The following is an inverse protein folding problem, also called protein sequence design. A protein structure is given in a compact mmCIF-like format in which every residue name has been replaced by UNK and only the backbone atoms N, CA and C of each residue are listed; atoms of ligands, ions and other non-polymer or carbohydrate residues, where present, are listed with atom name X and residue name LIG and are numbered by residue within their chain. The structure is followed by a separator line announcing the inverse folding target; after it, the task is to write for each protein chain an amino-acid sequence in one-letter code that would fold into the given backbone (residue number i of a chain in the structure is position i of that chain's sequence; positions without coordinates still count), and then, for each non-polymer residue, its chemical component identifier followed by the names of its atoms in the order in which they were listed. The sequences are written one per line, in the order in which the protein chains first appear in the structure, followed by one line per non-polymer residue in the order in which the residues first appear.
data_IF_337819197781
#
_entry.id   IF_337819197781
#
_cell.length_a   1.000
_cell.length_b   1.000
_cell.length_c   1.000
_cell.angle_alpha   90.00
_cell.angle_beta   90.00
_cell.angle_gamma   90.00
#
_symmetry.space_group_name_H-M   'P 1'
#
loop_
_entity.id
_entity.type
_entity.pdbx_description
1 polymer ?
#
# COMPACT_ATOMS: atom_id res chain seq x y z
N UNK A 1 -3.39 -14.04 -36.32
CA UNK A 1 -1.61 -14.60 -35.70
C UNK A 1 -1.60 -12.51 -35.43
N UNK A 2 -1.87 -12.10 -34.52
CA UNK A 2 -1.51 -10.68 -34.09
C UNK A 2 0.16 -10.86 -33.11
N UNK A 3 0.93 -10.34 -33.51
CA UNK A 3 2.15 -10.22 -33.26
C UNK A 3 2.04 -8.81 -32.09
N UNK A 4 2.28 -9.33 -30.81
CA UNK A 4 2.62 -8.85 -29.51
C UNK A 4 4.40 -8.31 -29.50
N UNK A 5 4.98 -6.88 -29.71
CA UNK A 5 6.24 -6.69 -29.76
C UNK A 5 6.39 -6.22 -28.59
N UNK A 6 6.83 -7.05 -27.93
CA UNK A 6 7.59 -6.53 -25.95
C UNK A 6 8.56 -5.81 -26.58
N UNK A 7 9.50 -4.76 -26.38
CA UNK A 7 10.55 -4.11 -26.63
C UNK A 7 10.61 -3.76 -25.20
N UNK A 8 12.08 -4.19 -24.61
CA UNK A 8 12.83 -4.22 -23.27
C UNK A 8 13.14 -2.90 -23.23
N UNK A 9 13.15 -2.34 -22.11
CA UNK A 9 13.65 -0.63 -21.18
C UNK A 9 14.93 -1.41 -21.04
N UNK A 10 15.80 -0.42 -21.59
CA UNK A 10 17.22 0.04 -20.98
C UNK A 10 18.03 1.15 -21.59
N UNK A 11 17.62 2.45 -20.38
CA UNK A 11 18.96 3.25 -20.25
C UNK A 11 18.31 4.57 -21.60
N UNK A 12 18.33 5.62 -20.85
CA UNK A 12 19.06 7.28 -20.88
C UNK A 12 18.21 7.65 -19.72
N UNK A 13 19.55 8.43 -19.13
CA UNK A 13 19.53 9.80 -18.59
C UNK A 13 20.36 11.47 -19.32
N UNK A 14 18.91 11.55 -19.59
CA UNK A 14 19.21 13.46 -19.53
C UNK A 14 18.36 14.11 -19.05
N UNK A 15 18.83 14.91 -18.23
CA UNK A 15 17.48 15.80 -17.83
C UNK A 15 17.09 17.15 -18.80
N UNK A 16 16.09 17.37 -18.86
CA UNK A 16 15.42 17.87 -19.67
C UNK A 16 14.28 18.62 -18.36
N UNK A 17 14.73 20.09 -18.66
CA UNK A 17 13.89 21.28 -17.25
C UNK A 17 12.31 21.10 -17.64
N UNK A 18 11.75 21.25 -16.81
CA UNK A 18 10.23 21.40 -16.45
C UNK A 18 10.30 22.58 -16.85
N UNK A 19 9.54 22.85 -17.97
CA UNK A 19 8.19 24.20 -18.55
C UNK A 19 7.62 24.37 -17.46
N UNK A 20 7.43 25.21 -16.98
CA UNK A 20 6.12 25.61 -15.97
C UNK A 20 5.01 25.97 -17.37
N UNK A 21 4.07 24.64 -17.05
CA UNK A 21 2.70 24.83 -18.09
C UNK A 21 1.86 25.53 -17.13
N UNK A 22 1.37 26.81 -17.27
CA UNK A 22 0.49 27.88 -16.71
C UNK A 22 -0.34 28.35 -17.65
N UNK A 23 -1.43 28.00 -17.50
CA UNK A 23 -2.43 29.32 -18.99
C UNK A 23 -2.58 28.61 -19.92
N UNK A 24 -3.71 28.12 -20.75
CA UNK A 24 -4.52 27.78 -21.42
C UNK A 24 -5.69 26.16 -21.71
N UNK A 25 -6.29 26.65 -20.33
CA UNK A 25 -7.14 25.40 -20.59
C UNK A 25 -8.65 25.74 -21.73
N UNK A 26 -7.97 25.41 -22.76
CA UNK A 26 -9.29 25.52 -23.92
C UNK A 26 -9.87 24.30 -23.61
N UNK A 27 -11.02 24.58 -23.68
CA UNK A 27 -12.25 23.65 -23.63
C UNK A 27 -11.81 22.16 -24.74
N UNK A 28 -11.47 21.03 -23.93
CA UNK A 28 -11.27 19.48 -24.82
C UNK A 28 -12.45 19.57 -25.77
N UNK A 29 -12.35 19.07 -26.76
CA UNK A 29 -13.35 18.96 -27.60
C UNK A 29 -14.42 17.97 -27.25
N UNK A 30 -15.77 18.12 -26.84
CA UNK A 30 -16.23 17.46 -26.06
C UNK A 30 -16.51 16.01 -27.05
N UNK A 31 -15.80 15.15 -26.21
CA UNK A 31 -14.90 13.78 -27.12
C UNK A 31 -17.02 13.38 -26.77
N UNK A 32 -16.80 12.26 -27.96
CA UNK A 32 -18.22 11.34 -28.16
C UNK A 32 -18.31 10.83 -27.42
N UNK A 33 -19.55 10.81 -26.45
CA UNK A 33 -19.74 9.92 -24.99
C UNK A 33 -19.47 8.37 -25.61
N UNK A 34 -18.76 7.31 -24.54
CA UNK A 34 -18.38 6.13 -25.12
C UNK A 34 -19.30 4.92 -25.01
N UNK A 35 -19.54 4.23 -26.23
CA UNK A 35 -20.38 3.11 -26.04
C UNK A 35 -20.80 2.48 -25.05
N UNK A 36 -22.06 2.72 -25.12
CA UNK A 36 -22.35 1.74 -23.71
C UNK A 36 -21.56 -0.05 -23.17
N UNK A 37 -21.68 -0.70 -24.77
CA UNK A 37 -20.55 -1.57 -24.27
C UNK A 37 -19.43 -1.81 -24.80
N UNK A 38 -18.46 -0.50 -24.67
CA UNK A 38 -17.26 -0.04 -24.01
C UNK A 38 -17.06 0.42 -22.93
N UNK A 39 -17.78 0.63 -22.01
CA UNK A 39 -18.19 0.99 -20.58
C UNK A 39 -18.49 0.03 -20.04
N UNK A 40 -19.44 -1.42 -20.36
CA UNK A 40 -19.61 -2.52 -19.68
C UNK A 40 -18.24 -3.06 -19.53
N UNK A 41 -17.70 -3.36 -20.52
CA UNK A 41 -16.34 -4.28 -20.68
C UNK A 41 -15.46 -3.79 -19.84
N UNK A 42 -15.28 -2.27 -19.82
CA UNK A 42 -14.40 -1.44 -19.15
C UNK A 42 -14.66 -2.29 -17.70
N UNK A 43 -16.58 -2.15 -17.03
CA UNK A 43 -16.69 -2.73 -15.23
C UNK A 43 -16.09 -3.66 -15.48
N UNK A 44 -16.38 -4.74 -16.18
CA UNK A 44 -16.18 -6.16 -16.44
C UNK A 44 -14.60 -6.49 -16.15
N UNK A 45 -13.57 -5.76 -16.86
CA UNK A 45 -12.01 -5.83 -16.65
C UNK A 45 -11.86 -5.18 -14.81
N UNK A 46 -12.55 -4.27 -14.70
CA UNK A 46 -12.26 -3.72 -13.34
C UNK A 46 -12.65 -4.52 -12.59
N UNK A 47 -13.74 -5.31 -12.82
CA UNK A 47 -14.28 -6.46 -11.78
C UNK A 47 -13.17 -7.39 -11.73
N UNK A 48 -12.79 -7.88 -12.96
CA UNK A 48 -11.76 -8.78 -12.81
C UNK A 48 -10.34 -8.78 -12.37
N UNK A 49 -10.05 -7.33 -11.89
CA UNK A 49 -9.02 -6.62 -11.73
C UNK A 49 -9.41 -6.93 -10.16
N UNK A 50 -10.22 -6.63 -9.61
CA UNK A 50 -10.39 -6.81 -8.20
C UNK A 50 -10.29 -8.47 -7.54
N UNK A 51 -10.68 -8.89 -8.16
CA UNK A 51 -10.70 -10.31 -8.65
C UNK A 51 -9.16 -10.57 -8.39
N UNK A 52 -8.57 -10.35 -9.40
CA UNK A 52 -7.19 -10.57 -9.13
C UNK A 52 -6.46 -10.40 -7.94
N UNK A 53 -6.40 -8.53 -7.50
CA UNK A 53 -6.09 -8.22 -6.61
C UNK A 53 -6.41 -8.88 -4.75
N UNK A 54 -7.61 -9.53 -4.94
CA UNK A 54 -7.83 -10.13 -3.63
C UNK A 54 -7.26 -11.91 -3.73
N UNK A 55 -7.05 -12.20 -4.89
CA UNK A 55 -5.84 -12.99 -4.97
C UNK A 55 -4.68 -13.28 -4.80
N UNK A 56 -3.69 -11.80 -5.05
CA UNK A 56 -2.62 -11.80 -4.88
C UNK A 56 -2.66 -11.22 -3.72
N UNK A 57 -3.91 -10.89 -2.34
CA UNK A 57 -3.21 -10.11 -1.00
C UNK A 57 -3.65 -11.24 -0.58
N UNK A 58 -4.29 -12.81 -0.88
CA UNK A 58 -4.68 -14.46 -0.25
C UNK A 58 -3.46 -15.12 -0.77
N UNK A 59 -2.16 -14.42 -1.82
CA UNK A 59 -1.10 -15.39 -2.27
C UNK A 59 -0.12 -14.71 -1.28
N UNK A 60 -0.10 -13.00 -1.09
CA UNK A 60 1.09 -12.69 -0.02
C UNK A 60 1.14 -13.01 1.29
N UNK A 61 -0.50 -12.98 1.73
CA UNK A 61 -0.40 -13.32 3.17
C UNK A 61 0.15 -15.02 3.54
N UNK A 62 -0.63 -16.00 2.34
CA UNK A 62 -0.02 -17.29 2.78
C UNK A 62 1.68 -17.58 2.74
N UNK A 63 1.88 -16.58 1.73
CA UNK A 63 3.68 -16.00 1.61
C UNK A 63 4.55 -15.80 3.15
N UNK A 64 3.69 -14.73 3.40
CA UNK A 64 4.29 -14.30 4.86
C UNK A 64 4.28 -15.29 5.94
N UNK A 65 2.94 -16.11 6.24
CA UNK A 65 2.92 -17.31 6.85
C UNK A 65 4.50 -17.95 6.29
N UNK A 66 4.08 -18.74 5.30
CA UNK A 66 5.40 -19.24 4.82
C UNK A 66 6.67 -19.18 5.18
N UNK A 67 7.01 -18.00 5.05
CA UNK A 67 8.27 -17.20 4.96
C UNK A 67 8.59 -17.28 6.98
N UNK A 68 7.39 -17.25 7.64
CA UNK A 68 7.64 -17.11 9.24
C UNK A 68 7.97 -18.28 9.59
N UNK A 69 7.04 -19.71 8.90
CA UNK A 69 7.34 -20.37 9.46
C UNK A 69 8.71 -21.18 9.13
N UNK A 70 9.57 -20.70 8.00
CA UNK A 70 10.94 -21.05 7.32
C UNK A 70 11.59 -20.22 8.38
N UNK A 71 11.70 -19.18 8.98
CA UNK A 71 12.48 -18.09 10.12
C UNK A 71 12.33 -19.21 11.13
N UNK A 72 11.05 -19.30 11.77
CA UNK A 72 11.21 -20.77 12.93
C UNK A 72 12.29 -22.03 12.92
N UNK A 73 11.66 -22.45 11.84
CA UNK A 73 12.42 -23.65 11.07
C UNK A 73 14.30 -23.69 11.85
N UNK A 74 14.81 -22.22 11.01
CA UNK A 74 15.79 -21.93 11.13
C UNK A 74 16.57 -21.33 12.15
N UNK A 75 15.67 -21.02 13.06
CA UNK A 75 16.12 -20.61 14.63
C UNK A 75 15.98 -22.56 15.18
N UNK A 76 15.06 -23.50 14.85
CA UNK A 76 15.58 -24.68 15.12
C UNK A 76 16.51 -25.46 15.29
N UNK A 77 16.84 -25.52 13.84
CA UNK A 77 18.11 -25.89 12.99
C UNK A 77 19.48 -25.01 13.50
N UNK A 78 19.53 -23.95 13.77
CA UNK A 78 20.78 -23.11 14.38
C UNK A 78 20.70 -23.42 15.89
N UNK A 79 19.96 -24.11 16.94
CA UNK A 79 20.19 -24.46 18.17
C UNK A 79 20.76 -25.95 17.75
N UNK A 80 20.10 -26.82 16.86
CA UNK A 80 21.20 -28.28 17.05
C UNK A 80 22.37 -28.43 16.35
N UNK A 81 22.75 -27.26 15.46
CA UNK A 81 23.77 -26.91 14.34
C UNK A 81 24.88 -26.30 16.04
N UNK A 82 24.45 -25.67 16.75
CA UNK A 82 25.67 -25.12 18.58
C UNK A 82 25.42 -26.33 18.94
N UNK A 83 24.79 -27.19 19.19
CA UNK A 83 24.83 -28.28 20.17
C UNK A 83 25.39 -29.73 19.45
N UNK A 84 25.53 -29.48 18.29
CA UNK A 84 26.61 -30.86 17.54
C UNK A 84 27.88 -29.86 17.85
N UNK A 85 28.12 -28.55 17.42
CA UNK A 85 29.51 -28.10 17.86
C UNK A 85 29.95 -28.42 18.98
N UNK A 86 29.00 -28.13 19.84
CA UNK A 86 29.32 -28.52 21.60
C UNK A 86 29.82 -29.63 21.65
N UNK A 87 28.99 -30.74 20.72
CA UNK A 87 29.12 -32.17 21.25
C UNK A 87 30.41 -32.53 20.49
N UNK A 88 30.87 -31.92 19.59
CA UNK A 88 32.08 -31.63 18.60
C UNK A 88 33.09 -31.52 19.77
N UNK A 89 33.73 -30.90 20.30
CA UNK A 89 33.85 -30.31 20.97
C UNK A 89 34.69 -30.62 22.05
N UNK A 90 33.30 -31.48 22.95
CA UNK A 90 33.62 -32.29 23.76
C UNK A 90 34.33 -33.51 23.31
N UNK A 91 33.64 -34.25 22.61
CA UNK A 91 34.01 -35.21 21.90
C UNK A 91 35.66 -35.32 21.42
N UNK A 92 36.57 -34.52 20.88
CA UNK A 92 37.74 -34.06 20.84
C UNK A 92 38.55 -33.82 21.92
N UNK A 93 38.05 -33.59 22.98
CA UNK A 93 38.74 -33.16 24.48
C UNK A 93 39.12 -34.59 24.64
N UNK A 94 37.49 -35.30 24.93
CA UNK A 94 37.37 -36.93 25.09
C UNK A 94 38.57 -37.29 24.29
N UNK A 95 38.54 -37.42 23.01
CA UNK A 95 39.90 -38.50 22.12
C UNK A 95 41.11 -38.23 22.76
N UNK A 96 41.12 -36.34 22.69
CA UNK A 96 42.46 -35.79 23.28
C UNK A 96 43.20 -36.67 24.43
N UNK A 97 42.00 -36.67 25.91
CA UNK A 97 42.63 -37.39 26.99
C UNK A 97 42.92 -38.84 26.86
N UNK A 98 42.58 -39.22 26.19
CA UNK A 98 42.30 -40.96 25.80
C UNK A 98 43.42 -41.42 25.01
N UNK A 99 43.86 -40.49 24.01
CA UNK A 99 45.40 -40.35 23.43
C UNK A 99 46.25 -40.13 24.11
N UNK A 100 46.34 -39.22 24.90
CA UNK A 100 47.18 -39.18 26.26
C UNK A 100 47.16 -40.42 27.30
N UNK A 101 46.16 -40.86 27.67
CA UNK A 101 46.32 -42.31 28.27
C UNK A 101 46.76 -43.33 27.70
N UNK A 102 46.64 -43.85 26.72
CA UNK A 102 47.26 -44.55 25.67
C UNK A 102 48.93 -44.22 25.42
N UNK A 103 49.64 -42.75 25.54
CA UNK A 103 50.59 -42.91 25.00
C UNK A 103 51.20 -43.45 26.22
N UNK A 104 50.47 -42.69 27.47
CA UNK A 104 51.29 -43.11 29.29
C UNK A 104 51.22 -45.00 29.13
N UNK A 105 50.50 -45.76 28.68
CA UNK A 105 50.73 -47.19 29.14
C UNK A 105 51.53 -47.93 27.52
N UNK A 106 52.08 -47.13 27.02
CA UNK A 106 53.20 -47.35 26.17
C UNK A 106 52.65 -48.28 25.10
N UNK A 107 53.46 -49.39 25.16
CA UNK A 107 53.37 -50.03 23.97
C UNK A 107 52.15 -50.80 23.66
N UNK A 108 51.44 -51.41 25.06
CA UNK A 108 49.86 -51.95 24.83
C UNK A 108 48.92 -51.18 24.96
N UNK A 109 48.99 -49.32 24.89
CA UNK A 109 47.96 -48.13 24.34
C UNK A 109 48.07 -48.11 23.16
N UNK A 110 49.33 -48.55 22.14
CA UNK A 110 49.30 -48.41 20.91
C UNK A 110 48.39 -48.61 19.69
N UNK A 111 47.39 -49.00 20.13
CA UNK A 111 45.78 -49.54 19.56
C UNK A 111 44.29 -48.54 20.35
N UNK A 112 44.79 -48.56 21.21
CA UNK A 112 44.22 -47.47 21.71
C UNK A 112 44.46 -45.93 21.29
N UNK A 113 45.37 -45.82 20.59
CA UNK A 113 46.32 -44.66 20.15
C UNK A 113 45.79 -44.17 19.10
N UNK A 114 45.61 -45.24 17.97
CA UNK A 114 45.13 -45.47 16.72
C UNK A 114 43.27 -44.78 16.99
N UNK A 115 42.79 -45.74 18.08
CA UNK A 115 41.33 -45.22 17.97
C UNK A 115 40.88 -43.85 18.30
N UNK A 116 41.55 -43.40 19.63
CA UNK A 116 41.93 -41.84 19.81
C UNK A 116 41.90 -40.69 18.62
N UNK A 117 43.14 -41.22 17.40
CA UNK A 117 43.26 -40.21 16.77
C UNK A 117 41.85 -40.39 15.88
N UNK A 118 41.47 -41.16 15.25
CA UNK A 118 40.39 -41.05 14.52
C UNK A 118 38.83 -41.03 15.06
N UNK A 119 38.70 -41.07 16.30
CA UNK A 119 37.88 -39.93 17.06
C UNK A 119 38.01 -38.45 16.66
N UNK A 120 39.01 -37.99 16.97
CA UNK A 120 39.73 -36.87 16.83
C UNK A 120 39.59 -36.19 16.19
N UNK A 121 39.73 -37.16 14.53
CA UNK A 121 39.46 -36.35 12.83
C UNK A 121 37.61 -36.03 12.80
N UNK A 122 36.89 -37.66 13.30
CA UNK A 122 35.11 -36.95 13.30
C UNK A 122 35.28 -36.18 14.13
N UNK A 123 35.26 -35.80 15.30
CA UNK A 123 35.01 -34.06 15.77
C UNK A 123 35.43 -33.66 15.33
N UNK A 124 36.67 -33.36 14.72
CA UNK A 124 36.98 -32.00 13.65
C UNK A 124 36.10 -31.88 12.48
N UNK A 125 35.98 -32.83 11.76
CA UNK A 125 34.80 -33.25 10.67
C UNK A 125 33.60 -32.68 11.25
N UNK A 126 33.03 -32.96 11.89
CA UNK A 126 31.65 -32.40 12.82
C UNK A 126 31.51 -31.21 12.68
N UNK A 127 32.75 -30.52 13.31
CA UNK A 127 32.93 -29.02 13.74
C UNK A 127 32.79 -28.64 12.69
N UNK A 128 33.55 -28.74 11.63
CA UNK A 128 33.47 -28.28 10.04
C UNK A 128 32.08 -28.08 9.49
N UNK A 129 31.42 -29.30 9.37
CA UNK A 129 29.70 -29.42 9.26
C UNK A 129 28.94 -28.06 9.69
N UNK A 130 29.23 -28.75 10.98
CA UNK A 130 28.20 -27.76 11.92
C UNK A 130 28.32 -26.41 11.88
N UNK A 131 29.83 -25.84 11.40
CA UNK A 131 29.95 -24.30 10.86
C UNK A 131 29.50 -24.30 9.44
N UNK A 132 29.49 -25.16 8.63
CA UNK A 132 29.16 -24.87 7.41
C UNK A 132 27.52 -24.97 7.39
N UNK A 133 26.71 -25.41 8.11
CA UNK A 133 25.63 -25.70 8.26
C UNK A 133 24.86 -24.59 8.98
N UNK A 134 25.74 -23.67 9.72
CA UNK A 134 25.48 -22.29 10.41
C UNK A 134 25.52 -21.28 9.77
N UNK A 135 26.49 -21.22 8.07
CA UNK A 135 26.82 -20.01 7.20
C UNK A 135 25.51 -20.52 6.28
N UNK A 136 25.07 -21.60 5.87
CA UNK A 136 23.92 -21.67 5.26
C UNK A 136 22.71 -21.49 5.89
N UNK A 137 22.17 -21.80 7.14
CA UNK A 137 21.23 -21.18 8.00
C UNK A 137 21.06 -19.65 7.90
N UNK A 138 22.21 -18.84 8.38
CA UNK A 138 22.01 -17.16 8.37
C UNK A 138 21.87 -16.59 6.51
N UNK A 139 22.22 -17.42 5.72
CA UNK A 139 22.07 -17.09 4.74
C UNK A 139 20.58 -17.12 4.53
N UNK A 140 20.04 -18.22 4.75
CA UNK A 140 18.53 -18.45 4.88
C UNK A 140 17.92 -17.66 5.37
N UNK A 141 18.20 -17.00 6.64
CA UNK A 141 17.32 -15.82 7.58
C UNK A 141 17.70 -14.71 6.78
N UNK A 142 18.27 -14.27 6.45
CA UNK A 142 18.46 -13.07 4.87
C UNK A 142 17.94 -12.93 3.94
N UNK A 143 17.87 -14.27 3.45
CA UNK A 143 16.83 -14.43 2.21
C UNK A 143 15.41 -14.11 2.92
N UNK A 144 15.13 -14.94 3.28
CA UNK A 144 13.72 -14.88 3.95
C UNK A 144 13.27 -13.21 4.78
N UNK A 145 14.03 -12.69 5.47
CA UNK A 145 13.84 -11.06 5.94
C UNK A 145 13.93 -10.65 4.18
N UNK A 146 14.52 -10.74 3.20
CA UNK A 146 14.47 -9.61 2.09
C UNK A 146 13.00 -10.36 1.78
N UNK A 147 12.76 -11.46 1.29
CA UNK A 147 11.13 -12.18 1.12
C UNK A 147 10.46 -11.15 1.69
N UNK A 148 10.16 -11.29 2.88
CA UNK A 148 9.18 -10.19 3.66
C UNK A 148 8.88 -9.24 3.10
N UNK A 149 10.27 -8.41 2.84
CA UNK A 149 10.13 -6.77 2.37
C UNK A 149 9.82 -6.65 0.93
N UNK A 150 10.23 -7.99 0.08
CA UNK A 150 9.40 -7.86 -1.10
C UNK A 150 7.67 -7.86 -1.12
N UNK A 151 7.68 -8.71 -0.06
CA UNK A 151 5.54 -9.09 0.12
C UNK A 151 5.22 -7.62 0.66
N UNK A 152 6.42 -6.94 1.52
CA UNK A 152 5.48 -5.53 1.59
C UNK A 152 5.67 -4.59 0.79
N UNK A 153 6.76 -4.65 -0.22
CA UNK A 153 6.16 -3.92 -1.30
C UNK A 153 5.14 -4.09 -2.38
N UNK A 154 5.20 -5.79 -2.43
CA UNK A 154 3.56 -5.95 -3.06
C UNK A 154 2.38 -5.32 -2.28
N UNK A 155 2.09 -5.46 -1.17
CA UNK A 155 0.78 -4.84 -0.55
C UNK A 155 0.91 -3.33 -0.97
N UNK A 156 1.94 -2.73 -0.76
CA UNK A 156 2.15 -1.42 -0.87
C UNK A 156 1.42 -0.93 -3.22
N UNK A 157 1.85 -1.42 -3.75
CA UNK A 157 1.99 -1.87 -5.11
C UNK A 157 0.07 -2.10 -5.57
N UNK A 158 0.15 -3.10 -3.89
CA UNK A 158 -2.04 -3.60 -4.38
C UNK A 158 -2.35 -2.17 -4.04
N UNK A 159 -2.56 -1.42 -3.40
CA UNK A 159 -2.77 -0.50 -2.72
C UNK A 159 -3.03 0.65 -3.41
N UNK A 160 -2.03 1.32 -4.50
CA UNK A 160 -2.07 1.95 -5.79
C UNK A 160 -3.03 0.95 -7.02
N UNK A 161 -3.01 -0.09 -6.79
CA UNK A 161 -3.77 -0.80 -8.14
C UNK A 161 -5.00 -0.77 -7.53
N UNK A 162 -5.48 -0.92 -6.19
CA UNK A 162 -6.93 -0.64 -6.33
C UNK A 162 -7.52 0.79 -5.94
N UNK A 163 -6.66 1.67 -5.70
CA UNK A 163 -7.10 3.13 -6.07
C UNK A 163 -7.17 3.31 -7.45
N UNK A 164 -6.44 3.28 -7.84
CA UNK A 164 -6.60 3.25 -9.93
C UNK A 164 -7.76 2.33 -10.80
N UNK A 165 -7.97 0.99 -9.55
CA UNK A 165 -9.26 0.52 -9.93
C UNK A 165 -10.34 1.47 -9.49
N UNK A 166 -10.49 2.10 -8.36
CA UNK A 166 -11.24 2.92 -7.85
C UNK A 166 -12.14 4.00 -9.10
N UNK A 167 -10.98 5.04 -9.35
CA UNK A 167 -10.32 5.82 -10.06
C UNK A 167 -11.05 5.65 -11.45
N UNK A 168 -10.78 4.61 -12.10
CA UNK A 168 -10.97 3.79 -13.19
C UNK A 168 -13.22 3.08 -13.36
N UNK A 169 -13.38 2.83 -11.99
CA UNK A 169 -14.87 2.77 -11.80
C UNK A 169 -15.46 4.28 -12.19
N UNK A 170 -14.86 4.89 -11.26
CA UNK A 170 -15.57 6.25 -11.34
C UNK A 170 -15.57 7.29 -12.98
N UNK A 171 -14.59 7.20 -13.39
CA UNK A 171 -14.93 7.41 -14.76
C UNK A 171 -15.74 6.42 -15.66
N UNK A 172 -15.57 5.17 -15.75
CA UNK A 172 -16.98 4.50 -16.06
C UNK A 172 -18.14 4.79 -16.18
N UNK A 173 -18.85 4.94 -14.73
CA UNK A 173 -19.77 5.58 -14.40
C UNK A 173 -20.23 6.81 -14.60
N UNK A 174 -19.64 7.58 -14.62
CA UNK A 174 -20.09 9.02 -15.13
C UNK A 174 -19.67 8.96 -16.57
N UNK A 175 -19.27 8.20 -17.57
CA UNK A 175 -19.74 7.93 -18.80
C UNK A 175 -20.71 7.55 -18.80
N UNK A 176 -21.32 6.20 -18.24
CA UNK A 176 -22.59 5.59 -18.28
C UNK A 176 -23.44 6.80 -17.76
N UNK A 177 -23.76 7.61 -16.93
CA UNK A 177 -24.57 8.45 -16.84
C UNK A 177 -24.80 9.70 -17.52
N UNK A 178 -23.71 10.22 -18.53
CA UNK A 178 -23.72 10.77 -19.82
C UNK A 178 -24.72 10.60 -20.71
N UNK A 179 -24.07 9.27 -21.35
CA UNK A 179 -24.89 8.26 -22.34
C UNK A 179 -26.61 7.99 -22.06
N UNK A 180 -26.88 7.84 -20.44
CA UNK A 180 -28.58 8.38 -20.05
C UNK A 180 -28.78 9.40 -20.16
N UNK A 181 -28.26 10.41 -19.85
CA UNK A 181 -28.64 11.78 -20.05
C UNK A 181 -28.72 12.59 -21.78
N UNK A 182 -27.55 11.82 -22.40
CA UNK A 182 -27.70 12.02 -23.82
C UNK A 182 -28.65 11.75 -24.70
N UNK A 183 -28.94 9.92 -24.38
CA UNK A 183 -29.95 9.44 -25.10
C UNK A 183 -31.70 9.84 -24.29
N UNK A 184 -31.63 10.88 -23.37
CA UNK A 184 -32.76 11.34 -22.33
C UNK A 184 -32.92 13.05 -23.10
N UNK A 185 -32.21 13.05 -23.94
CA UNK A 185 -31.88 14.23 -24.81
C UNK A 185 -33.04 14.64 -26.17
N UNK A 186 -34.18 15.77 -25.97
CA UNK A 186 -35.13 15.47 -26.84
C UNK A 186 -34.49 15.62 -28.38
N UNK A 187 -34.49 14.98 -29.14
CA UNK A 187 -34.14 15.03 -30.47
C UNK A 187 -34.89 16.41 -30.66
N UNK A 188 -33.75 17.47 -31.43
CA UNK A 188 -34.35 18.75 -32.17
C UNK A 188 -34.79 18.37 -33.09
N UNK A 189 -35.81 18.79 -33.89
CA UNK A 189 -36.74 18.43 -35.02
C UNK A 189 -37.10 17.10 -35.15
N UNK A 190 -38.65 16.95 -34.98
CA UNK A 190 -39.36 17.13 -36.16
C UNK A 190 -40.58 17.61 -35.64
N UNK A 191 -40.77 19.02 -35.14
CA UNK A 191 -42.40 19.95 -35.20
C UNK A 191 -42.47 21.66 -34.94
N UNK A 192 -42.19 21.84 -36.72
CA UNK A 192 -42.38 23.54 -36.85
C UNK A 192 -43.31 23.53 -37.79
N UNK A 193 -44.61 23.51 -37.44
CA UNK A 193 -45.46 24.36 -37.54
C UNK A 193 -47.14 23.98 -36.82
N UNK A 194 -47.55 25.23 -36.26
CA UNK A 194 -48.74 25.51 -35.48
C UNK A 194 -48.64 25.12 -34.16
N UNK A 195 -48.67 26.42 -33.70
CA UNK A 195 -50.10 27.34 -33.38
C UNK A 195 -49.27 28.57 -32.23
N UNK A 196 -49.85 29.85 -32.70
CA UNK A 196 -49.57 31.02 -32.03
C UNK A 196 -50.29 31.13 -31.55
N UNK A 197 -50.20 32.02 -30.30
CA UNK A 197 -51.64 32.42 -29.44
C UNK A 197 -51.33 31.68 -28.05
N UNK A 198 -51.67 31.98 -26.65
CA UNK A 198 -51.63 32.58 -25.78
C UNK A 198 -50.52 33.22 -24.60
N UNK A 199 -50.02 34.43 -24.59
CA UNK A 199 -50.22 35.32 -23.22
C UNK A 199 -49.71 34.31 -21.63
N UNK A 200 -48.27 35.12 -21.30
CA UNK A 200 -48.06 35.75 -20.43
C UNK A 200 -48.09 34.51 -18.41
N UNK A 201 -46.62 35.14 -17.72
CA UNK A 201 -46.42 34.96 -16.15
C UNK A 201 -45.51 33.80 -16.25
N UNK A 202 -44.05 34.40 -16.14
CA UNK A 202 -43.51 34.15 -14.79
C UNK A 202 -42.04 34.17 -15.18
N UNK A 203 -41.71 35.08 -14.63
CA UNK A 203 -39.32 35.72 -14.83
C UNK A 203 -39.30 34.12 -13.20
N UNK A 204 -38.96 33.16 -13.88
CA UNK A 204 -38.56 32.79 -12.59
C UNK A 204 -37.10 32.56 -13.07
N UNK A 205 -36.12 33.12 -12.29
CA UNK A 205 -35.14 33.47 -12.46
C UNK A 205 -34.20 31.73 -12.31
N UNK A 206 -33.39 31.81 -13.14
CA UNK A 206 -32.54 30.27 -12.69
C UNK A 206 -31.79 30.79 -11.23
N UNK A 207 -32.03 29.81 -10.81
CA UNK A 207 -31.68 29.59 -9.53
C UNK A 207 -29.98 28.23 -9.79
N UNK A 208 -29.10 28.89 -9.59
CA UNK A 208 -27.49 29.04 -9.87
C UNK A 208 -27.42 27.92 -8.18
N UNK A 209 -27.59 26.81 -8.02
CA UNK A 209 -27.14 25.67 -7.59
C UNK A 209 -26.03 25.10 -7.72
N UNK A 210 -24.46 25.86 -7.34
CA UNK A 210 -23.37 25.61 -7.22
C UNK A 210 -22.62 25.88 -5.92
N UNK A 211 -23.10 25.02 -5.03
CA UNK A 211 -22.39 25.83 -3.99
C UNK A 211 -21.85 24.28 -3.25
N UNK A 212 -20.65 23.70 -4.23
CA UNK A 212 -19.56 23.01 -4.18
C UNK A 212 -18.81 24.17 -2.85
N UNK A 213 -17.71 23.10 -1.84
CA UNK A 213 -16.92 24.07 -1.48
C UNK A 213 -15.80 23.70 -2.47
N UNK A 214 -14.53 24.47 -2.85
CA UNK A 214 -13.53 24.32 -3.90
C UNK A 214 -12.85 22.82 -2.57
N UNK A 215 -13.01 21.89 -4.23
CA UNK A 215 -12.29 20.54 -3.32
C UNK A 215 -10.71 21.03 -2.43
N UNK A 216 -10.42 20.29 -2.03
CA UNK A 216 -9.25 19.78 -0.93
C UNK A 216 -7.77 19.77 -1.96
N UNK A 217 -7.16 20.70 -2.02
CA UNK A 217 -6.05 20.19 -3.08
C UNK A 217 -4.52 20.56 -1.75
N UNK A 218 -3.40 19.46 -1.88
CA UNK A 218 -2.19 19.36 -1.55
C UNK A 218 -1.76 20.84 -2.03
N UNK A 219 -1.11 21.55 -1.29
CA UNK A 219 -0.37 23.10 -1.71
C UNK A 219 0.84 22.27 -1.10
N UNK A 220 2.11 22.33 -1.76
CA UNK A 220 3.48 22.06 -1.63
C UNK A 220 4.61 23.26 -0.86
N UNK A 221 4.02 24.11 -0.78
CA UNK A 221 4.52 25.24 0.34
C UNK A 221 4.01 24.83 1.41
N UNK A 222 2.91 24.72 2.11
CA UNK A 222 2.79 24.54 3.20
C UNK A 222 2.50 22.81 3.81
N UNK A 223 2.32 21.99 2.51
CA UNK A 223 1.93 20.68 3.08
C UNK A 223 2.99 19.79 2.90
N UNK A 224 3.99 20.01 2.12
CA UNK A 224 5.23 18.79 2.00
C UNK A 224 6.00 18.91 2.80
N UNK A 225 6.40 17.32 2.81
CA UNK A 225 7.03 16.61 4.60
C UNK A 225 8.25 16.52 4.20
N UNK A 226 8.85 16.91 2.83
CA UNK A 226 10.40 16.62 2.33
C UNK A 226 10.45 15.39 1.97
N UNK A 227 9.55 14.42 2.48
CA UNK A 227 9.71 13.05 1.91
C UNK A 227 8.24 12.72 1.07
N UNK A 228 8.71 12.10 -0.21
CA UNK A 228 8.24 12.36 -1.48
C UNK A 228 7.30 11.07 -1.64
N UNK A 229 7.22 10.14 -0.67
CA UNK A 229 6.27 8.95 -0.52
C UNK A 229 5.55 9.65 0.18
N UNK A 230 5.89 10.10 1.59
CA UNK A 230 4.68 11.02 2.50
C UNK A 230 3.91 11.45 1.57
N UNK A 231 4.32 12.67 0.76
CA UNK A 231 3.67 14.03 -0.14
C UNK A 231 2.66 13.25 -1.16
N UNK A 232 2.97 11.97 -1.85
CA UNK A 232 2.05 11.24 -2.37
C UNK A 232 1.17 10.47 -1.69
N UNK A 233 1.40 9.44 -0.57
CA UNK A 233 0.53 9.09 0.44
C UNK A 233 -0.72 10.42 0.77
N UNK A 234 0.04 11.70 0.89
CA UNK A 234 -1.25 12.72 1.62
C UNK A 234 -1.92 13.49 -0.22
N UNK A 235 -0.95 13.20 -0.76
CA UNK A 235 -2.22 13.50 -2.34
C UNK A 235 -3.06 12.89 -2.23
N UNK A 236 -2.39 10.99 -2.50
CA UNK A 236 -4.11 10.40 -2.26
C UNK A 236 -5.06 10.40 -1.17
N UNK A 237 -4.56 10.49 0.16
CA UNK A 237 -5.62 10.39 1.22
C UNK A 237 -6.53 11.99 1.20
N UNK A 238 -5.91 12.92 0.30
CA UNK A 238 -6.94 14.45 -0.04
C UNK A 238 -7.77 14.14 -0.77
N UNK A 239 -6.96 13.53 -2.31
CA UNK A 239 -8.46 12.64 -3.30
C UNK A 239 -9.17 12.05 -2.55
N UNK A 240 -9.26 11.43 -2.20
CA UNK A 240 -9.94 9.95 -1.52
C UNK A 240 -11.05 10.68 -0.73
N UNK A 241 -10.80 11.67 0.11
CA UNK A 241 -11.46 12.55 1.11
C UNK A 241 -12.60 13.61 -0.18
N UNK A 242 -12.22 14.06 -0.88
CA UNK A 242 -12.94 14.88 -2.39
C UNK A 242 -13.73 14.02 -2.50
N UNK A 243 -13.51 12.78 -2.99
CA UNK A 243 -14.43 11.30 -4.12
C UNK A 243 -15.55 11.25 -2.64
N UNK A 244 -15.39 11.35 -1.74
CA UNK A 244 -17.10 10.83 -0.90
C UNK A 244 -17.99 11.99 -0.76
N UNK A 245 -17.55 13.44 -1.55
CA UNK A 245 -18.78 14.35 -1.88
C UNK A 245 -19.01 14.05 -3.29
N UNK A 246 -18.03 13.57 -3.99
CA UNK A 246 -18.59 13.46 -5.48
C UNK A 246 -19.44 12.34 -5.47
N UNK A 247 -19.39 11.75 -4.40
CA UNK A 247 -19.90 10.13 -4.82
C UNK A 247 -21.54 10.63 -4.53
N UNK A 248 -21.62 11.29 -3.05
CA UNK A 248 -23.11 12.21 -3.03
C UNK A 248 -23.50 12.52 -3.74
N UNK A 249 -22.92 13.67 -4.59
CA UNK A 249 -23.32 14.54 -5.83
C UNK A 249 -23.60 13.26 -7.42
N UNK A 250 -22.71 12.40 -7.15
CA UNK A 250 -23.06 11.48 -8.55
C UNK A 250 -24.35 10.30 -7.94
N UNK A 251 -24.86 10.49 -6.82
CA UNK A 251 -25.76 9.83 -6.19
C UNK A 251 -25.63 7.93 -6.15
N UNK A 252 -24.46 7.67 -5.41
CA UNK A 252 -24.04 6.96 -5.95
C UNK A 252 -24.46 5.51 -4.97
N UNK A 253 -25.37 6.23 -3.92
CA UNK A 253 -25.85 5.31 -2.78
C UNK A 253 -25.03 4.86 -1.88
N UNK A 254 -25.63 3.49 -1.02
CA UNK A 254 -24.92 3.01 0.08
C UNK A 254 -23.60 2.60 -0.50
N UNK A 255 -23.97 1.40 -1.23
CA UNK A 255 -23.03 0.51 -1.63
C UNK A 255 -21.85 1.40 -2.63
N UNK A 256 -21.40 2.55 -3.40
CA UNK A 256 -20.12 3.12 -3.89
C UNK A 256 -19.76 3.73 -2.84
N UNK A 257 -20.37 4.30 -1.58
CA UNK A 257 -19.99 5.19 0.10
C UNK A 257 -19.12 4.28 0.75
N UNK A 258 -19.86 2.82 0.91
CA UNK A 258 -19.21 2.04 1.85
C UNK A 258 -17.98 1.56 0.73
N UNK A 259 -18.20 1.21 0.08
CA UNK A 259 -16.73 1.21 -0.82
C UNK A 259 -15.76 2.00 -0.70
N UNK A 260 -16.09 3.25 -0.90
CA UNK A 260 -14.96 4.51 -0.48
C UNK A 260 -14.42 4.57 0.96
N UNK A 261 -15.30 4.32 1.70
CA UNK A 261 -14.49 4.47 3.08
C UNK A 261 -14.29 3.29 3.64
N UNK A 262 -14.39 2.34 2.99
CA UNK A 262 -13.63 1.33 3.95
C UNK A 262 -11.88 1.58 3.22
N UNK A 263 -11.99 2.16 1.79
CA UNK A 263 -10.54 2.25 1.29
C UNK A 263 -10.07 2.87 2.20
N UNK A 264 -10.62 4.29 2.40
CA UNK A 264 -10.31 5.48 2.56
C UNK A 264 -9.52 5.09 4.40
N UNK A 265 -10.75 4.16 4.96
CA UNK A 265 -9.97 3.19 6.40
C UNK A 265 -8.59 2.84 6.23
N UNK A 266 -8.70 1.75 5.02
CA UNK A 266 -7.32 0.51 5.14
C UNK A 266 -6.09 2.01 4.83
N UNK A 267 -6.29 2.99 3.80
CA UNK A 267 -5.05 3.73 3.30
C UNK A 267 -4.73 4.59 4.27
N UNK A 268 -5.66 4.99 5.18
CA UNK A 268 -5.53 6.28 6.10
C UNK A 268 -4.44 5.27 7.16
N UNK A 269 -4.86 3.90 7.75
CA UNK A 269 -4.61 2.81 8.52
C UNK A 269 -2.85 2.61 8.44
N UNK A 270 -2.80 2.46 7.32
CA UNK A 270 -1.50 2.18 6.41
C UNK A 270 -0.08 3.26 6.35
N UNK A 271 -0.84 4.14 6.08
CA UNK A 271 0.21 5.44 5.86
C UNK A 271 0.13 6.32 7.42
N UNK A 272 -0.41 6.13 8.22
CA UNK A 272 -0.25 6.29 9.92
C UNK A 272 0.72 5.27 10.69
N UNK A 273 0.79 3.95 10.34
CA UNK A 273 1.84 3.01 10.60
C UNK A 273 3.02 3.44 9.81
N UNK A 274 2.85 3.73 8.88
CA UNK A 274 4.67 4.10 8.29
C UNK A 274 4.89 5.47 8.34
N UNK A 275 4.10 6.12 8.67
CA UNK A 275 4.65 7.75 9.31
C UNK A 275 5.19 7.76 10.31
N UNK A 276 4.40 6.66 11.45
CA UNK A 276 5.18 6.58 13.15
C UNK A 276 6.26 5.87 13.00
N UNK A 277 6.67 4.95 11.96
CA UNK A 277 7.75 3.85 11.98
C UNK A 277 8.88 5.04 11.56
N UNK A 278 8.60 5.92 10.59
CA UNK A 278 9.78 6.78 10.05
C UNK A 278 9.81 7.94 11.05
N UNK A 279 8.91 8.65 11.69
CA UNK A 279 9.12 9.33 13.19
C UNK A 279 9.76 8.90 14.33
N UNK A 280 9.44 7.74 14.39
CA UNK A 280 10.17 7.15 15.27
C UNK A 280 11.59 7.16 14.99
N UNK A 281 12.15 6.59 13.75
CA UNK A 281 13.38 5.77 13.53
C UNK A 281 13.88 7.45 13.32
N UNK A 282 13.47 8.49 12.25
CA UNK A 282 14.55 9.79 12.90
C UNK A 282 14.42 10.37 13.92
N UNK A 283 14.14 10.10 14.85
CA UNK A 283 13.93 10.55 16.52
C UNK A 283 13.26 11.89 16.15
N UNK A 284 12.18 12.19 15.07
CA UNK A 284 11.34 13.19 14.91
C UNK A 284 10.59 13.85 16.24
N UNK A 285 10.49 14.99 17.13
CA UNK A 285 10.01 15.39 18.20
C UNK A 285 8.28 15.50 18.26
N UNK A 286 7.92 15.45 17.19
CA UNK A 286 6.55 15.18 16.68
C UNK A 286 6.09 13.78 17.13
N UNK A 287 6.89 12.92 17.39
CA UNK A 287 6.53 11.50 17.00
C UNK A 287 5.18 10.63 18.25
N UNK A 288 5.65 11.46 19.40
CA UNK A 288 4.22 11.19 20.48
C UNK A 288 3.11 11.67 19.76
N UNK A 289 3.27 12.98 19.95
CA UNK A 289 2.07 13.48 19.45
C UNK A 289 1.41 13.51 18.23
N UNK A 290 2.33 12.73 16.76
CA UNK A 290 1.65 12.23 15.95
C UNK A 290 0.42 10.75 16.04
N UNK A 291 1.00 9.84 16.84
CA UNK A 291 0.66 8.78 17.42
C UNK A 291 -0.86 9.25 17.87
N UNK A 292 -0.62 10.02 19.11
CA UNK A 292 -1.97 10.65 19.76
C UNK A 292 -2.67 11.17 18.66
N UNK A 293 -2.47 11.97 17.47
CA UNK A 293 -3.47 12.77 17.10
C UNK A 293 -3.83 11.29 15.87
N UNK A 294 -3.25 10.54 15.12
CA UNK A 294 -3.17 9.31 14.49
C UNK A 294 -4.98 8.42 15.42
N UNK A 295 -4.23 8.15 16.70
CA UNK A 295 -5.28 7.09 17.41
C UNK A 295 -6.65 7.98 17.51
N UNK A 296 -6.35 9.46 18.26
CA UNK A 296 -7.78 10.04 18.16
C UNK A 296 -8.77 10.19 16.86
N UNK A 297 -7.97 10.43 15.62
CA UNK A 297 -8.76 10.58 14.06
C UNK A 297 -9.44 9.16 13.83
N UNK A 298 -8.70 7.57 14.23
CA UNK A 298 -9.43 6.49 14.10
C UNK A 298 -10.47 6.21 14.54
N UNK A 299 -10.24 6.92 16.35
CA UNK A 299 -11.74 6.73 17.27
C UNK A 299 -12.76 7.51 16.90
N UNK A 300 -12.45 8.78 16.25
CA UNK A 300 -13.01 9.55 15.65
C UNK A 300 -14.12 8.83 14.18
N UNK A 301 -13.02 8.61 13.44
CA UNK A 301 -13.71 8.15 12.20
C UNK A 301 -14.15 6.86 12.34
N UNK A 302 -13.90 5.85 13.68
CA UNK A 302 -14.56 4.42 13.82
C UNK A 302 -16.30 4.83 14.53
N UNK A 303 -16.52 6.12 15.05
CA UNK A 303 -17.80 6.30 15.92
C UNK A 303 -18.09 6.81 14.90
N UNK A 304 -17.82 7.86 14.19
CA UNK A 304 -18.59 8.10 12.50
C UNK A 304 -19.12 6.78 11.89
N UNK A 305 -18.22 5.71 11.77
CA UNK A 305 -18.61 4.52 11.01
C UNK A 305 -19.67 3.68 11.39
N UNK A 306 -19.77 2.89 12.60
CA UNK A 306 -20.55 2.88 13.62
C UNK A 306 -22.21 3.69 13.88
N UNK A 307 -22.10 5.18 13.61
CA UNK A 307 -23.25 6.25 13.48
C UNK A 307 -23.93 5.41 12.34
N UNK A 308 -22.97 5.57 10.96
CA UNK A 308 -23.32 5.41 9.71
C UNK A 308 -24.42 4.24 9.02
N UNK A 309 -23.58 2.86 9.90
CA UNK A 309 -23.90 1.41 9.74
C UNK A 309 -25.15 1.46 10.33
N UNK A 310 -25.64 2.20 11.48
CA UNK A 310 -27.05 1.84 12.27
C UNK A 310 -28.07 2.80 11.50
N UNK A 311 -27.64 4.06 10.81
CA UNK A 311 -28.95 4.97 10.14
C UNK A 311 -28.98 4.85 8.91
N UNK A 312 -27.61 3.71 8.00
CA UNK A 312 -28.19 3.75 6.88
C UNK A 312 -27.26 4.34 6.54
N UNK A 313 -27.27 4.98 4.71
CA UNK A 313 -26.80 5.75 3.67
C UNK A 313 -27.57 7.42 3.88
N UNK A 314 -26.93 8.44 4.57
CA UNK A 314 -27.08 9.63 4.59
C UNK A 314 -26.27 10.22 3.92
N UNK A 315 -26.54 10.98 2.93
CA UNK A 315 -25.98 12.02 2.24
C UNK A 315 -25.07 13.67 3.04
N UNK A 316 -25.87 13.75 4.27
CA UNK A 316 -25.56 14.58 5.14
C UNK A 316 -24.12 14.25 5.67
N UNK A 317 -24.49 12.74 6.31
CA UNK A 317 -23.62 12.69 7.36
C UNK A 317 -22.42 12.15 6.48
N UNK A 318 -22.22 11.84 5.12
CA UNK A 318 -21.01 11.74 4.48
C UNK A 318 -20.07 13.19 4.30
N UNK A 319 -21.18 14.17 4.06
CA UNK A 319 -20.50 15.65 3.53
C UNK A 319 -19.95 16.26 5.16
N UNK A 320 -20.45 15.61 6.31
CA UNK A 320 -20.27 16.00 7.60
C UNK A 320 -18.39 15.14 7.69
N UNK A 321 -18.54 13.87 7.56
CA UNK A 321 -17.47 13.32 7.61
C UNK A 321 -16.53 14.07 6.54
N UNK A 322 -16.84 14.22 5.53
CA UNK A 322 -15.54 15.09 4.54
C UNK A 322 -15.03 16.25 5.16
N UNK A 323 -15.81 17.17 6.10
CA UNK A 323 -15.94 18.21 6.24
C UNK A 323 -14.34 18.13 7.45
N UNK A 324 -14.68 17.04 8.62
CA UNK A 324 -14.45 16.64 9.71
C UNK A 324 -12.82 16.43 9.16
N UNK A 325 -12.98 15.49 8.00
CA UNK A 325 -11.55 14.48 7.55
C UNK A 325 -10.99 15.71 6.74
N UNK A 326 -11.13 16.71 6.25
CA UNK A 326 -10.79 17.89 5.62
C UNK A 326 -9.99 18.61 6.51
N UNK A 327 -10.72 19.01 7.30
CA UNK A 327 -9.96 20.09 8.29
C UNK A 327 -8.88 19.37 9.03
N UNK A 328 -8.72 18.15 9.88
CA UNK A 328 -8.46 17.04 10.22
C UNK A 328 -6.94 16.80 9.25
N UNK A 329 -6.66 16.79 8.39
CA UNK A 329 -6.10 16.48 7.12
C UNK A 329 -4.85 17.45 7.37
N UNK A 330 -5.70 18.87 7.07
CA UNK A 330 -5.15 20.35 6.41
C UNK A 330 -4.23 20.22 7.69
N UNK A 331 -4.84 19.62 8.94
CA UNK A 331 -3.86 20.87 10.11
C UNK A 331 -2.66 19.71 10.71
N UNK A 332 -3.40 18.07 10.55
CA UNK A 332 -1.99 17.47 10.71
C UNK A 332 -1.30 17.68 10.05
N UNK A 333 -1.05 17.84 8.37
CA UNK A 333 -0.36 18.09 7.42
C UNK A 333 0.97 19.00 7.53
N UNK A 334 0.00 20.25 7.90
CA UNK A 334 0.86 21.57 8.37
C UNK A 334 1.58 21.44 9.52
N UNK A 335 1.12 20.88 10.77
CA UNK A 335 1.32 21.32 11.59
C UNK A 335 2.26 19.95 12.89
N UNK A 336 2.37 18.64 11.98
CA UNK A 336 2.80 17.67 12.57
C UNK A 336 3.59 17.24 11.86
N UNK A 337 3.10 16.74 10.63
CA UNK A 337 4.05 15.71 9.07
C UNK A 337 4.79 16.59 8.83
N UNK A 338 4.91 18.32 8.45
CA UNK A 338 5.87 18.86 8.09
C UNK A 338 6.56 18.87 8.75
N UNK A 339 6.86 18.20 10.39
CA UNK A 339 8.28 18.68 11.10
C UNK A 339 9.15 17.39 10.48
N UNK A 340 9.25 16.61 9.87
CA UNK A 340 9.99 15.78 9.34
C UNK A 340 10.98 16.42 8.48
N UNK A 341 10.45 17.84 7.63
CA UNK A 341 11.03 18.33 7.20
C UNK A 341 12.62 18.74 7.58
N UNK A 342 12.45 18.63 8.70
CA UNK A 342 13.96 18.93 9.84
C UNK A 342 14.89 17.98 9.73
N UNK A 343 14.37 16.48 9.56
CA UNK A 343 14.47 15.93 10.06
C UNK A 343 15.39 14.34 9.31
N UNK A 344 14.96 14.98 8.05
CA UNK A 344 15.57 13.58 6.36
C UNK A 344 16.89 13.73 6.85
N UNK A 345 17.01 12.32 7.16
CA UNK A 345 18.49 11.64 7.55
C UNK A 345 18.83 11.53 5.57
N UNK A 346 20.00 12.74 5.63
CA UNK A 346 20.28 12.58 4.11
C UNK A 346 21.63 11.26 4.15
N UNK A 347 21.29 10.57 3.81
CA UNK A 347 21.83 8.94 3.42
C UNK A 347 22.21 9.56 1.88
N UNK A 348 23.50 9.18 1.95
CA UNK A 348 24.37 9.27 0.66
C UNK A 348 24.69 7.95 0.50
#
# INVERSE_FOLDING_TARGET
MYNVVIRSVSSFGSATPILSIRSARSPLPIQPPLPMKSIQEGLDANDAMNKAVEHIKSTGNQMSVAIQKLIEANHAISTITRDLNEISLQTKILALNAGVEAAHVGAQGATFAVVAEQIKEIAERCKKASESTAAIIRQSVITSESAIQAGKQIEDDIQDIVYQQYEISEALNGFAAQNQQANQAPSPAVNHAASVVTSTDSISKPTANGSGKPKLTFDPDTMATGHDVVDDQHRKLIDMVNQLEEAVEQGRGREGVDRLLNFLGDYAAKHFSMEEKLMTATHCPAAEKNREAHKAMFETYKKWRENYDHHGFDPQLVIELKNILSEWLVQHICKIDCTLRQHTTVAH
#
